data_IF_152515766557
#
_entry.id   IF_152515766557
#
_cell.length_a   1.000
_cell.length_b   1.000
_cell.length_c   1.000
_cell.angle_alpha   90.00
_cell.angle_beta   90.00
_cell.angle_gamma   90.00
#
_symmetry.space_group_name_H-M   'P 1'
#
loop_
_entity.id
_entity.type
_entity.pdbx_description
1 polymer ?
#
# COMPACT_ATOMS: atom_id res chain seq x y z
N UNK A 1 -15.77 3.05 -21.65
CA UNK A 1 -16.17 2.14 -20.57
C UNK A 1 -15.84 2.78 -19.44
N UNK A 2 -17.10 2.85 -18.65
CA UNK A 2 -16.80 3.56 -17.55
C UNK A 2 -16.63 2.72 -16.11
N UNK A 3 -16.04 2.84 -15.45
CA UNK A 3 -14.99 1.89 -14.32
C UNK A 3 -16.11 1.36 -13.44
N UNK A 4 -16.77 0.09 -12.93
CA UNK A 4 -17.80 0.03 -12.30
C UNK A 4 -16.84 0.09 -10.92
N UNK A 5 -17.74 1.40 -9.48
CA UNK A 5 -17.17 1.03 -8.30
C UNK A 5 -17.89 -0.27 -7.75
N UNK A 6 -18.69 -1.17 -8.12
CA UNK A 6 -19.41 -2.06 -7.26
C UNK A 6 -18.11 -3.79 -7.65
N UNK A 7 -17.01 -3.45 -8.79
CA UNK A 7 -16.09 -4.15 -9.66
C UNK A 7 -15.06 -4.57 -8.69
N UNK A 8 -14.43 -3.66 -8.15
CA UNK A 8 -13.18 -3.74 -7.29
C UNK A 8 -12.93 -5.12 -6.08
N UNK A 9 -14.41 -4.60 -5.67
CA UNK A 9 -14.50 -5.66 -4.16
C UNK A 9 -14.52 -7.37 -4.60
N UNK A 10 -15.76 -7.88 -5.94
CA UNK A 10 -15.27 -8.84 -6.18
C UNK A 10 -13.77 -9.38 -7.09
N UNK A 11 -13.67 -8.14 -7.65
CA UNK A 11 -12.14 -8.35 -8.37
C UNK A 11 -10.86 -8.84 -7.46
N UNK A 12 -10.83 -7.76 -6.04
CA UNK A 12 -9.92 -8.62 -4.78
C UNK A 12 -10.49 -9.63 -4.09
N UNK A 13 -11.88 -9.82 -4.11
CA UNK A 13 -12.00 -11.32 -3.39
C UNK A 13 -11.68 -12.48 -4.37
N UNK A 14 -11.43 -12.41 -5.90
CA UNK A 14 -11.16 -12.86 -6.84
C UNK A 14 -9.53 -13.95 -6.58
N UNK A 15 -8.75 -12.31 -6.49
CA UNK A 15 -7.92 -12.17 -5.55
C UNK A 15 -7.06 -12.88 -5.05
N UNK A 16 -7.86 -12.58 -3.78
CA UNK A 16 -7.09 -13.42 -3.11
C UNK A 16 -7.28 -15.03 -3.09
N UNK A 17 -8.82 -15.46 -3.66
CA UNK A 17 -8.85 -16.94 -4.01
C UNK A 17 -7.85 -17.14 -4.65
N UNK A 18 -7.44 -16.81 -5.23
CA UNK A 18 -6.30 -17.33 -6.36
C UNK A 18 -5.16 -17.68 -5.75
N UNK A 19 -5.00 -16.65 -4.96
CA UNK A 19 -3.42 -16.44 -3.96
C UNK A 19 -3.93 -17.22 -3.47
N UNK A 20 -5.10 -17.78 -2.21
CA UNK A 20 -5.48 -19.15 -1.15
C UNK A 20 -4.93 -20.36 -2.48
N UNK A 21 -5.77 -20.51 -3.39
CA UNK A 21 -5.39 -21.63 -4.18
C UNK A 21 -3.84 -21.98 -4.96
N UNK A 22 -3.03 -20.88 -5.05
CA UNK A 22 -1.62 -21.11 -5.63
C UNK A 22 -0.78 -20.83 -3.65
N UNK A 23 -0.93 -20.99 -2.37
CA UNK A 23 -0.78 -21.20 -1.68
C UNK A 23 -1.04 -22.47 -0.99
N UNK A 24 -2.00 -23.17 -1.00
CA UNK A 24 -2.57 -24.20 -0.83
C UNK A 24 -1.79 -24.74 -1.57
N UNK A 25 -1.58 -24.97 -2.77
CA UNK A 25 -0.69 -25.81 -3.48
C UNK A 25 0.79 -25.84 -3.49
N UNK A 26 1.53 -24.91 -2.71
CA UNK A 26 2.66 -24.35 -2.26
C UNK A 26 3.03 -25.66 -0.98
N UNK A 27 1.67 -26.06 -0.08
CA UNK A 27 1.86 -26.98 1.09
C UNK A 27 2.57 -28.15 0.77
N UNK A 28 3.46 -28.45 1.53
CA UNK A 28 3.77 -30.22 1.36
C UNK A 28 3.73 -30.50 3.13
N UNK A 29 3.52 -31.84 2.58
CA UNK A 29 3.50 -33.17 3.96
C UNK A 29 4.09 -34.16 3.56
N UNK A 30 5.28 -34.18 4.58
CA UNK A 30 5.94 -35.63 4.52
C UNK A 30 6.29 -36.10 5.64
N UNK A 31 6.42 -37.54 6.19
CA UNK A 31 6.63 -37.79 7.56
C UNK A 31 7.37 -37.27 8.77
N UNK A 32 8.57 -36.25 7.96
CA UNK A 32 9.46 -35.49 8.46
C UNK A 32 9.55 -33.97 8.43
N UNK A 33 8.02 -33.77 7.46
CA UNK A 33 8.11 -32.21 7.37
C UNK A 33 6.55 -31.59 6.97
N UNK A 34 6.33 -30.70 7.52
CA UNK A 34 4.52 -30.37 6.96
C UNK A 34 4.77 -28.72 6.89
N UNK A 35 4.06 -28.20 5.86
CA UNK A 35 3.86 -26.52 6.04
C UNK A 35 4.68 -26.49 4.70
N UNK A 36 4.70 -24.88 4.23
CA UNK A 36 5.43 -24.48 3.30
C UNK A 36 6.95 -24.26 3.05
N UNK A 37 7.62 -24.17 2.03
CA UNK A 37 9.32 -23.67 1.93
C UNK A 37 9.07 -21.89 1.15
N UNK A 38 9.81 -21.99 1.05
CA UNK A 38 10.42 -20.35 1.02
C UNK A 38 9.99 -19.65 -0.67
N UNK A 39 10.07 -20.97 -1.31
CA UNK A 39 9.12 -20.74 -2.97
C UNK A 39 8.49 -22.11 -3.02
N UNK A 40 7.98 -22.35 -3.84
CA UNK A 40 7.21 -23.94 -4.08
C UNK A 40 7.67 -25.02 -4.12
N UNK A 41 8.95 -25.23 -4.94
CA UNK A 41 10.00 -26.11 -4.84
C UNK A 41 11.00 -26.66 -3.70
N UNK A 42 10.47 -25.13 -2.61
CA UNK A 42 11.34 -25.97 -1.48
C UNK A 42 10.83 -26.47 -0.27
N UNK A 43 11.62 -27.29 0.59
CA UNK A 43 11.18 -27.85 1.73
C UNK A 43 10.75 -27.11 2.68
N UNK A 44 9.61 -27.36 3.44
CA UNK A 44 9.27 -26.60 4.65
C UNK A 44 10.35 -25.91 5.25
N UNK A 45 10.11 -24.41 5.39
CA UNK A 45 10.74 -23.73 6.31
C UNK A 45 10.47 -22.96 7.25
N UNK A 46 10.95 -22.41 8.87
CA UNK A 46 10.32 -21.68 9.44
C UNK A 46 10.07 -20.25 9.18
N UNK A 47 10.87 -19.74 9.20
CA UNK A 47 10.40 -18.26 8.48
C UNK A 47 10.88 -17.61 7.40
N UNK A 48 9.44 -17.20 6.38
CA UNK A 48 9.59 -17.01 5.09
C UNK A 48 9.18 -18.16 4.27
N UNK A 49 8.43 -19.43 5.00
CA UNK A 49 7.81 -20.39 4.66
C UNK A 49 6.46 -20.97 5.60
N UNK A 50 6.65 -21.84 6.55
CA UNK A 50 5.38 -22.54 7.24
C UNK A 50 4.91 -21.38 7.98
N UNK A 51 5.40 -20.42 9.02
CA UNK A 51 4.56 -19.44 9.63
C UNK A 51 3.98 -18.31 8.60
N UNK A 52 4.45 -18.46 7.49
CA UNK A 52 3.90 -17.04 6.32
C UNK A 52 2.38 -18.27 6.06
N UNK A 53 3.02 -19.65 5.31
CA UNK A 53 1.67 -20.27 5.04
C UNK A 53 0.71 -20.39 6.37
N UNK A 54 0.91 -20.29 7.25
CA UNK A 54 0.06 -20.44 8.30
C UNK A 54 -0.88 -19.00 8.32
N UNK A 55 -0.31 -18.04 8.53
CA UNK A 55 -1.07 -16.59 8.48
C UNK A 55 -1.40 -16.20 7.64
N UNK A 56 -1.08 -16.90 6.03
CA UNK A 56 -1.92 -16.66 4.60
C UNK A 56 -2.90 -17.14 4.83
N UNK A 57 -3.26 -18.75 5.52
CA UNK A 57 -4.49 -19.64 5.19
C UNK A 57 -5.37 -18.71 6.03
N UNK A 58 -5.11 -18.53 7.65
CA UNK A 58 -5.45 -17.92 8.50
C UNK A 58 -6.86 -16.25 7.59
N UNK A 59 -5.61 -15.78 7.09
CA UNK A 59 -6.33 -14.57 6.60
C UNK A 59 -7.24 -14.68 5.73
N UNK A 60 -7.12 -15.83 5.38
CA UNK A 60 -8.25 -16.59 4.19
C UNK A 60 -8.76 -17.55 5.14
N UNK A 61 -9.35 -17.36 6.46
CA UNK A 61 -9.99 -17.37 7.22
C UNK A 61 -10.26 -19.14 7.25
N UNK A 62 -9.05 -19.97 7.41
CA UNK A 62 -9.16 -21.50 7.63
C UNK A 62 -9.09 -21.58 9.03
N UNK A 63 -9.70 -22.77 9.26
CA UNK A 63 -10.11 -22.75 10.63
C UNK A 63 -8.44 -23.52 11.40
N UNK A 64 -8.07 -22.49 12.41
CA UNK A 64 -6.75 -22.60 13.10
C UNK A 64 -6.56 -24.58 13.23
N UNK A 65 -7.66 -24.96 14.06
CA UNK A 65 -7.85 -26.58 14.21
C UNK A 65 -7.76 -27.43 12.54
N UNK A 66 -7.64 -27.19 11.78
CA UNK A 66 -7.51 -27.94 10.67
C UNK A 66 -6.21 -28.96 10.33
N UNK A 67 -6.41 -30.08 10.32
CA UNK A 67 -4.97 -30.89 10.08
C UNK A 67 -4.27 -30.26 9.05
N UNK A 68 -4.15 -29.31 8.22
CA UNK A 68 -2.90 -28.93 7.69
C UNK A 68 -2.48 -28.12 8.47
N UNK A 69 -3.29 -26.66 9.08
CA UNK A 69 -2.59 -26.10 9.82
C UNK A 69 -2.06 -25.97 11.29
N UNK A 70 -2.62 -27.15 12.05
CA UNK A 70 -2.27 -27.80 13.20
C UNK A 70 -1.06 -28.88 13.32
N UNK A 71 -0.71 -29.17 11.83
CA UNK A 71 0.60 -30.28 10.73
C UNK A 71 1.68 -29.55 11.18
N UNK A 72 1.17 -27.93 10.52
CA UNK A 72 2.25 -27.18 10.20
C UNK A 72 3.18 -26.18 11.82
N UNK A 73 1.72 -26.09 12.19
CA UNK A 73 2.32 -25.55 13.68
C UNK A 73 3.02 -26.55 14.54
N UNK A 74 2.12 -27.65 14.61
CA UNK A 74 3.17 -28.72 15.27
C UNK A 74 4.57 -29.20 14.40
N UNK A 75 5.02 -28.77 13.18
CA UNK A 75 6.38 -29.19 12.71
C UNK A 75 7.57 -27.70 13.29
N UNK A 76 6.72 -26.69 13.29
CA UNK A 76 6.82 -25.21 13.21
C UNK A 76 7.40 -24.93 15.28
N UNK A 77 6.87 -25.86 15.62
CA UNK A 77 6.62 -25.80 17.63
C UNK A 77 8.06 -26.90 17.87
N UNK A 78 8.13 -27.86 16.99
CA UNK A 78 9.36 -29.05 16.97
C UNK A 78 10.75 -28.35 16.16
N UNK A 79 10.49 -26.95 15.92
CA UNK A 79 12.22 -26.52 15.03
C UNK A 79 12.70 -25.50 16.05
N UNK A 80 12.12 -25.63 17.38
CA UNK A 80 12.73 -24.74 18.48
C UNK A 80 13.99 -24.68 18.86
N UNK A 81 14.87 -23.75 19.11
CA UNK A 81 16.00 -24.21 19.62
C UNK A 81 16.34 -24.39 20.98
N UNK A 82 17.19 -24.51 21.25
CA UNK A 82 17.16 -25.06 23.25
C UNK A 82 17.30 -23.69 23.90
N UNK A 83 18.08 -22.68 22.95
CA UNK A 83 17.82 -21.27 23.62
C UNK A 83 16.15 -20.60 23.79
N UNK A 84 15.52 -21.11 23.33
CA UNK A 84 13.66 -20.66 23.21
C UNK A 84 13.68 -19.97 21.84
N UNK A 85 14.40 -19.41 21.08
CA UNK A 85 14.00 -18.81 20.03
C UNK A 85 14.01 -19.78 18.72
N UNK A 86 13.69 -19.64 17.67
CA UNK A 86 13.34 -20.28 16.56
C UNK A 86 13.88 -19.86 15.45
N UNK A 87 14.78 -20.66 14.39
CA UNK A 87 15.46 -20.30 13.49
C UNK A 87 15.10 -20.00 12.12
N UNK A 88 16.06 -19.05 11.65
CA UNK A 88 15.70 -18.78 10.06
C UNK A 88 16.03 -19.18 9.16
N UNK A 89 16.06 -20.07 7.90
CA UNK A 89 16.46 -20.90 6.74
C UNK A 89 18.03 -21.92 7.11
N UNK A 90 18.56 -21.36 6.53
CA UNK A 90 19.88 -21.77 6.83
C UNK A 90 20.99 -21.91 8.33
N UNK A 91 20.22 -20.61 8.81
CA UNK A 91 20.90 -20.12 10.02
C UNK A 91 20.63 -20.66 11.42
N UNK A 92 21.86 -21.55 11.92
CA UNK A 92 21.58 -22.45 13.04
C UNK A 92 21.15 -21.67 13.95
N UNK A 93 21.31 -20.55 13.93
CA UNK A 93 21.16 -19.13 15.25
C UNK A 93 19.70 -18.91 15.43
N UNK A 94 19.14 -18.03 16.47
CA UNK A 94 17.72 -17.72 16.80
C UNK A 94 17.35 -16.22 16.29
N UNK A 95 17.22 -15.58 15.09
CA UNK A 95 16.88 -14.36 15.21
C UNK A 95 15.35 -14.07 15.58
N UNK A 96 15.79 -12.90 16.61
CA UNK A 96 14.81 -12.06 17.04
C UNK A 96 13.38 -11.67 16.65
N UNK A 97 13.35 -11.69 14.97
CA UNK A 97 12.34 -11.21 14.09
C UNK A 97 12.03 -12.60 14.07
N UNK A 98 12.43 -14.22 13.50
CA UNK A 98 11.55 -15.12 12.72
C UNK A 98 11.17 -15.75 14.06
N UNK A 99 11.63 -15.38 15.65
CA UNK A 99 11.40 -16.11 17.15
C UNK A 99 10.13 -14.93 17.40
N UNK A 100 9.89 -13.69 16.61
CA UNK A 100 8.63 -13.19 17.07
C UNK A 100 7.53 -13.25 16.17
N UNK A 101 7.82 -13.61 14.59
CA UNK A 101 6.74 -14.23 13.86
C UNK A 101 6.21 -15.12 14.00
N UNK A 102 7.00 -15.82 14.26
CA UNK A 102 6.13 -17.62 15.54
C UNK A 102 5.25 -17.55 16.29
N UNK A 103 5.76 -16.66 17.47
CA UNK A 103 4.98 -15.98 18.52
C UNK A 103 3.62 -15.55 18.24
N UNK A 104 3.34 -14.53 17.13
CA UNK A 104 2.37 -14.00 16.14
C UNK A 104 1.65 -14.56 15.35
N UNK A 105 2.40 -15.95 14.84
CA UNK A 105 1.68 -17.03 13.82
C UNK A 105 0.65 -18.35 14.79
N UNK A 106 1.59 -17.93 16.15
CA UNK A 106 0.94 -19.24 16.91
C UNK A 106 0.54 -18.58 17.96
N UNK A 107 -0.07 -17.27 17.96
CA UNK A 107 -0.73 -16.13 18.74
C UNK A 107 -2.60 -16.73 17.64
N UNK A 108 -2.28 -16.58 16.67
CA UNK A 108 -3.27 -16.28 15.76
C UNK A 108 -3.65 -18.36 15.98
N UNK A 109 -3.21 -18.92 16.51
CA UNK A 109 -3.99 -20.33 16.70
C UNK A 109 -4.46 -20.52 17.30
N UNK A 110 -4.42 -19.46 18.51
CA UNK A 110 -4.85 -19.72 20.25
C UNK A 110 -3.86 -20.33 20.64
N UNK A 111 -2.35 -20.67 20.55
CA UNK A 111 -1.10 -20.49 21.40
C UNK A 111 -0.90 -19.62 22.00
N UNK A 112 -0.48 -19.37 23.45
CA UNK A 112 0.16 -18.26 23.70
C UNK A 112 0.89 -18.99 25.48
N UNK A 113 1.49 -17.88 25.70
CA UNK A 113 2.42 -18.27 27.29
C UNK A 113 1.71 -19.05 28.28
N UNK A 114 0.32 -18.83 28.30
CA UNK A 114 -0.48 -19.67 29.72
C UNK A 114 -0.56 -20.90 28.96
N UNK A 115 -0.95 -21.17 27.75
CA UNK A 115 -0.87 -22.59 27.47
C UNK A 115 -0.17 -23.55 26.31
N UNK A 116 0.86 -22.91 26.00
CA UNK A 116 2.04 -23.78 25.43
C UNK A 116 3.33 -22.94 25.89
N UNK A 117 4.76 -24.12 26.14
CA UNK A 117 5.73 -23.85 26.60
C UNK A 117 6.52 -23.63 25.22
N UNK A 118 6.43 -23.89 24.22
CA UNK A 118 7.13 -23.15 23.09
C UNK A 118 7.05 -21.75 22.75
N UNK A 119 6.03 -21.46 23.02
CA UNK A 119 5.56 -19.57 23.06
C UNK A 119 6.12 -18.85 24.13
N UNK A 120 5.68 -19.46 25.38
CA UNK A 120 6.93 -18.97 26.46
C UNK A 120 8.08 -19.20 26.33
N UNK A 121 8.61 -20.11 25.81
CA UNK A 121 10.19 -19.81 25.82
C UNK A 121 10.92 -19.41 24.86
N UNK A 122 9.89 -18.94 23.53
CA UNK A 122 10.40 -17.86 22.45
C UNK A 122 9.86 -16.52 23.54
N UNK A 123 9.05 -16.13 23.73
CA UNK A 123 8.70 -15.13 24.80
C UNK A 123 9.93 -14.38 25.31
N UNK A 124 10.03 -15.45 26.38
CA UNK A 124 11.55 -15.14 27.49
C UNK A 124 12.37 -15.31 26.32
N UNK A 125 13.20 -15.57 25.45
CA UNK A 125 14.40 -15.56 24.23
C UNK A 125 14.05 -13.95 23.55
N UNK A 126 12.91 -13.70 23.45
CA UNK A 126 12.46 -12.02 22.67
C UNK A 126 12.74 -11.64 24.05
N UNK A 127 12.71 -11.38 25.21
CA UNK A 127 13.44 -10.53 26.32
C UNK A 127 14.69 -9.93 26.16
N UNK A 128 15.20 -11.54 26.14
CA UNK A 128 16.66 -11.13 26.04
C UNK A 128 17.56 -10.27 25.15
N UNK A 129 16.69 -10.15 23.86
CA UNK A 129 17.22 -9.47 22.59
C UNK A 129 16.98 -8.11 22.71
N UNK A 130 16.45 -7.49 23.59
CA UNK A 130 16.33 -6.44 24.26
C UNK A 130 16.90 -5.65 24.99
N UNK A 131 17.85 -4.59 24.68
CA UNK A 131 18.51 -3.95 25.45
C UNK A 131 17.63 -3.07 26.65
N UNK A 132 19.16 -2.50 27.41
CA UNK A 132 18.72 -1.56 28.71
C UNK A 132 17.64 -0.10 28.02
N UNK A 133 17.83 0.11 26.83
CA UNK A 133 17.18 1.23 26.77
C UNK A 133 15.90 0.71 25.67
N UNK A 134 15.87 -0.18 25.89
CA UNK A 134 14.03 -1.11 24.86
C UNK A 134 14.23 -1.05 23.31
N UNK A 135 15.51 -1.60 23.11
CA UNK A 135 15.50 -1.81 21.30
C UNK A 135 16.01 -3.24 21.54
N UNK A 136 15.38 -3.80 20.62
CA UNK A 136 15.79 -5.54 20.18
C UNK A 136 17.03 -5.35 19.04
N UNK A 137 17.74 -6.39 19.46
CA UNK A 137 18.84 -6.80 18.41
C UNK A 137 18.29 -7.66 17.41
N UNK A 138 19.23 -8.34 17.00
CA UNK A 138 19.05 -9.35 15.91
C UNK A 138 18.86 -10.64 16.34
N UNK A 139 19.83 -10.72 17.82
CA UNK A 139 19.75 -12.17 19.18
C UNK A 139 20.71 -11.05 19.81
N UNK A 140 20.28 -11.88 20.99
CA UNK A 140 20.80 -11.75 22.46
C UNK A 140 22.11 -11.57 22.59
N UNK A 141 22.86 -12.42 21.68
CA UNK A 141 24.46 -12.58 21.56
C UNK A 141 25.11 -11.09 21.21
N UNK A 142 24.15 -10.23 20.21
CA UNK A 142 24.26 -9.10 19.79
C UNK A 142 23.72 -7.63 19.80
N UNK A 143 23.68 -7.74 21.56
CA UNK A 143 22.53 -7.13 22.12
C UNK A 143 23.18 -5.51 21.88
N UNK A 144 24.20 -5.35 21.36
CA UNK A 144 24.76 -4.04 21.58
C UNK A 144 24.60 -3.10 20.01
N UNK A 145 23.64 -3.90 19.06
CA UNK A 145 23.50 -3.26 17.72
C UNK A 145 21.82 -3.60 17.66
N UNK A 146 21.04 -2.62 18.16
CA UNK A 146 20.04 -2.99 18.02
C UNK A 146 19.28 -2.51 16.83
N UNK A 147 18.26 -3.07 16.35
CA UNK A 147 17.34 -2.73 15.28
C UNK A 147 15.75 -2.14 14.91
N UNK A 148 15.34 -1.57 14.33
CA UNK A 148 14.09 -0.78 14.51
C UNK A 148 12.94 -2.46 14.34
N UNK A 149 13.16 -3.37 13.21
CA UNK A 149 12.37 -4.43 12.59
C UNK A 149 12.11 -5.45 14.22
N UNK A 150 13.56 -5.76 14.22
CA UNK A 150 13.40 -6.54 15.33
C UNK A 150 12.60 -6.08 16.69
N UNK A 151 13.12 -4.98 17.38
CA UNK A 151 12.50 -3.63 17.86
C UNK A 151 10.83 -3.95 18.15
N UNK A 152 10.22 -3.45 16.39
CA UNK A 152 8.68 -3.62 16.38
C UNK A 152 8.04 -4.71 16.41
N UNK A 153 8.67 -6.02 16.06
CA UNK A 153 8.17 -7.31 15.93
C UNK A 153 8.28 -7.65 17.48
N UNK A 154 9.19 -7.19 18.10
CA UNK A 154 9.02 -8.06 19.60
C UNK A 154 7.82 -7.56 20.77
N UNK A 155 7.77 -5.95 20.05
CA UNK A 155 6.05 -5.01 20.87
C UNK A 155 4.92 -5.59 20.99
N UNK A 156 5.21 -5.87 18.84
CA UNK A 156 4.13 -6.83 18.65
C UNK A 156 3.73 -8.47 19.71
N UNK A 157 4.72 -9.32 19.39
CA UNK A 157 4.90 -9.93 20.01
C UNK A 157 4.43 -10.53 21.37
N UNK A 158 4.76 -9.41 22.12
CA UNK A 158 4.73 -9.15 23.85
C UNK A 158 3.07 -8.42 23.52
N UNK A 159 2.86 -7.80 22.77
CA UNK A 159 1.63 -7.12 22.94
C UNK A 159 0.01 -8.08 23.13
N UNK A 160 0.46 -9.32 22.05
CA UNK A 160 -0.04 -10.36 21.97
C UNK A 160 -0.47 -11.47 23.29
N UNK A 161 0.43 -10.89 24.51
CA UNK A 161 0.30 -12.07 25.89
C UNK A 161 -0.13 -11.23 26.84
N UNK A 162 -1.08 -11.95 27.38
CA UNK A 162 -2.26 -11.41 28.64
C UNK A 162 -1.20 -10.78 29.67
N UNK A 163 0.18 -11.17 29.92
CA UNK A 163 1.28 -10.20 30.85
C UNK A 163 1.55 -9.06 30.63
N UNK A 164 0.81 -8.18 30.95
CA UNK A 164 1.18 -6.53 31.05
C UNK A 164 2.26 -6.35 31.67
N UNK A 165 3.78 -6.09 31.09
CA UNK A 165 4.70 -6.19 31.62
C UNK A 165 5.43 -4.54 31.24
N UNK A 166 6.31 -3.73 32.00
CA UNK A 166 7.30 -2.57 32.14
C UNK A 166 7.86 -2.40 30.31
N UNK A 167 8.29 -3.34 29.83
CA UNK A 167 8.96 -3.75 28.90
C UNK A 167 8.29 -2.86 27.27
N UNK A 168 6.56 -3.27 27.35
CA UNK A 168 6.31 -3.22 26.19
C UNK A 168 6.07 -1.06 26.03
N UNK A 169 5.87 -0.56 27.46
CA UNK A 169 6.07 0.73 27.19
C UNK A 169 7.66 1.22 26.82
N UNK A 170 8.98 0.48 27.58
CA UNK A 170 10.16 0.64 27.33
C UNK A 170 10.36 0.98 25.75
N UNK A 171 9.75 -0.55 25.32
CA UNK A 171 10.32 -0.69 23.84
C UNK A 171 9.10 0.11 22.96
N UNK A 172 8.13 0.83 23.69
CA UNK A 172 6.88 1.96 23.03
C UNK A 172 7.89 3.19 22.47
N UNK A 173 8.99 3.40 24.40
CA UNK A 173 9.33 4.78 24.16
C UNK A 173 10.61 4.62 23.25
N UNK A 174 11.14 3.52 23.24
CA UNK A 174 12.27 3.41 22.33
C UNK A 174 12.39 3.79 20.87
N UNK A 175 11.39 2.85 20.21
CA UNK A 175 10.51 2.91 18.86
C UNK A 175 10.69 4.67 18.46
N UNK A 176 9.79 4.86 19.58
CA UNK A 176 9.67 7.08 19.29
C UNK A 176 10.78 7.50 19.14
N UNK A 177 11.91 7.01 20.12
CA UNK A 177 13.14 7.78 19.88
C UNK A 177 14.04 7.48 18.71
N UNK A 178 13.70 6.27 18.03
CA UNK A 178 14.41 5.78 16.62
C UNK A 178 13.60 6.35 15.56
N UNK A 179 12.60 6.98 15.88
CA UNK A 179 11.68 8.09 14.86
C UNK A 179 13.22 9.11 14.33
N UNK A 180 13.50 9.18 12.73
CA UNK A 180 14.63 10.21 12.10
C UNK A 180 13.40 11.78 12.54
N UNK A 181 14.24 12.64 12.92
CA UNK A 181 13.55 14.04 13.63
C UNK A 181 13.12 14.53 12.52
N UNK A 182 13.75 14.76 10.67
CA UNK A 182 13.33 15.44 9.68
C UNK A 182 12.45 15.12 9.05
N UNK A 183 12.25 13.83 8.45
CA UNK A 183 11.17 13.47 8.18
C UNK A 183 10.09 12.24 8.79
N UNK A 184 10.52 12.31 10.09
CA UNK A 184 9.35 11.18 10.69
C UNK A 184 8.84 9.80 10.19
N UNK A 185 10.43 9.33 9.78
CA UNK A 185 9.75 7.46 9.27
C UNK A 185 11.22 7.15 10.18
N UNK A 186 10.96 5.71 9.77
CA UNK A 186 12.16 4.92 10.70
C UNK A 186 12.61 4.60 9.55
N UNK A 187 13.62 3.97 9.94
CA UNK A 187 15.39 3.10 9.21
C UNK A 187 15.42 1.78 9.80
N UNK A 188 16.41 1.18 8.98
CA UNK A 188 16.19 -0.02 9.64
C UNK A 188 17.06 0.07 11.19
N UNK A 189 17.93 1.06 11.14
CA UNK A 189 18.35 1.58 12.82
C UNK A 189 18.51 2.69 12.57
N UNK A 190 18.70 3.34 14.25
CA UNK A 190 18.52 5.28 14.25
C UNK A 190 20.13 5.16 13.89
N UNK A 191 19.42 6.56 12.89
CA UNK A 191 20.36 7.22 12.58
C UNK A 191 20.59 6.56 10.71
N UNK A 192 19.78 6.16 10.35
CA UNK A 192 19.78 5.20 9.08
C UNK A 192 18.58 5.69 8.27
N UNK A 193 18.74 6.19 6.60
CA UNK A 193 17.76 6.64 6.09
C UNK A 193 16.18 6.06 6.54
N UNK A 194 15.12 6.60 6.47
CA UNK A 194 14.02 6.32 6.86
C UNK A 194 13.48 5.83 5.74
N UNK A 195 12.03 4.62 5.63
CA UNK A 195 11.58 4.22 4.64
C UNK A 195 10.42 3.41 4.63
N UNK A 196 9.62 3.27 3.55
CA UNK A 196 8.03 3.23 3.88
C UNK A 196 8.07 2.02 4.78
N UNK A 197 8.62 1.03 4.19
CA UNK A 197 8.24 -0.48 5.03
C UNK A 197 8.83 -0.63 6.35
N UNK A 198 9.67 -0.06 6.88
CA UNK A 198 9.90 0.35 8.01
C UNK A 198 9.07 0.69 8.58
N UNK A 199 8.74 1.95 8.41
CA UNK A 199 7.71 3.10 8.98
C UNK A 199 6.32 2.36 9.36
N UNK A 200 5.84 1.77 8.50
CA UNK A 200 4.83 0.62 8.09
C UNK A 200 4.56 -0.34 9.19
N UNK A 201 5.65 -1.03 8.87
CA UNK A 201 6.12 -1.98 10.36
C UNK A 201 5.67 -1.95 11.67
N UNK A 202 6.90 -0.37 11.95
CA UNK A 202 6.76 0.24 13.36
C UNK A 202 5.13 0.60 13.49
N UNK A 203 5.03 1.44 12.59
CA UNK A 203 3.40 1.70 12.87
C UNK A 203 2.08 1.40 12.76
N UNK A 204 2.13 -0.23 12.37
CA UNK A 204 1.51 -1.57 12.52
C UNK A 204 1.69 -2.05 14.02
N UNK A 205 2.74 -2.71 14.47
CA UNK A 205 3.33 -3.04 15.83
C UNK A 205 2.87 -1.81 17.32
N UNK A 206 3.16 -0.67 16.83
CA UNK A 206 2.35 0.33 18.06
C UNK A 206 1.13 0.99 18.38
N UNK A 207 0.40 0.50 16.99
CA UNK A 207 -1.16 0.39 16.89
C UNK A 207 -1.55 -0.78 17.43
N UNK A 208 -1.25 -2.07 17.49
CA UNK A 208 -1.17 -3.23 17.98
C UNK A 208 -1.21 -3.63 19.66
N UNK A 209 -0.07 -2.71 19.62
CA UNK A 209 0.40 -2.67 21.25
C UNK A 209 -0.48 -1.13 22.12
N UNK A 210 -1.64 -0.72 21.06
CA UNK A 210 -2.53 -0.21 22.02
C UNK A 210 -2.13 1.72 22.07
N UNK A 211 -0.58 2.18 20.65
CA UNK A 211 -0.60 3.21 21.12
C UNK A 211 -1.43 4.16 20.51
N UNK A 212 -2.15 5.27 20.95
CA UNK A 212 -3.03 6.40 20.65
C UNK A 212 -2.81 6.61 19.02
N UNK A 213 -3.73 6.48 18.23
CA UNK A 213 -3.63 7.04 16.64
C UNK A 213 -2.97 8.94 16.97
N UNK A 214 -3.95 9.96 17.81
CA UNK A 214 -3.33 10.92 17.74
C UNK A 214 -1.76 11.28 18.62
N UNK A 215 -1.82 10.68 19.37
CA UNK A 215 0.12 10.77 19.50
C UNK A 215 1.03 11.74 18.07
N UNK A 216 1.10 12.75 18.44
CA UNK A 216 2.00 13.69 17.26
C UNK A 216 3.17 12.60 16.46
N UNK A 217 4.37 11.86 17.31
CA UNK A 217 4.76 11.06 16.70
C UNK A 217 4.47 10.01 16.07
N UNK A 218 3.00 9.08 15.90
CA UNK A 218 2.54 8.77 15.31
C UNK A 218 1.66 9.22 13.88
N UNK A 219 1.06 10.21 13.77
CA UNK A 219 0.40 10.98 13.09
C UNK A 219 2.01 11.68 11.69
N UNK A 220 2.75 12.18 12.34
CA UNK A 220 3.98 12.32 12.05
C UNK A 220 4.77 10.99 10.96
N UNK A 221 4.38 10.05 11.43
CA UNK A 221 4.75 8.65 10.62
C UNK A 221 3.66 8.37 9.71
N UNK A 222 2.52 8.27 9.78
CA UNK A 222 1.34 8.02 8.97
C UNK A 222 1.70 9.19 7.68
N UNK A 223 2.07 10.33 8.32
CA UNK A 223 2.20 11.69 7.07
C UNK A 223 3.73 11.26 6.42
N UNK A 224 4.25 10.98 6.91
CA UNK A 224 5.65 9.99 6.16
C UNK A 224 5.17 8.91 5.48
N UNK A 225 4.54 8.58 5.27
CA UNK A 225 3.93 6.91 4.41
C UNK A 225 2.98 7.91 3.38
N UNK A 226 1.82 8.79 3.46
CA UNK A 226 1.26 9.46 2.69
C UNK A 226 1.97 10.44 1.55
N UNK A 227 2.72 10.80 2.04
CA UNK A 227 4.05 11.62 1.32
C UNK A 227 4.73 10.95 0.43
N UNK A 228 5.36 9.78 0.80
CA UNK A 228 5.99 8.88 0.04
C UNK A 228 5.51 8.11 -0.98
N UNK A 229 3.96 7.97 -0.99
CA UNK A 229 2.83 7.22 -1.78
C UNK A 229 3.39 7.71 -3.57
N UNK A 230 3.88 6.92 -4.53
CA UNK A 230 4.02 7.03 -5.86
C UNK A 230 2.24 7.73 -6.26
N UNK A 231 2.44 8.01 -7.66
CA UNK A 231 1.45 8.55 -8.41
C UNK A 231 0.78 7.28 -8.86
N UNK A 232 1.57 5.93 -8.92
CA UNK A 232 0.82 4.20 -9.44
C UNK A 232 0.36 3.70 -8.25
N UNK A 233 0.41 4.70 -6.89
CA UNK A 233 0.06 3.64 -5.58
C UNK A 233 0.63 2.91 -4.93
N UNK A 234 2.27 2.72 -5.38
CA UNK A 234 2.99 2.24 -4.71
C UNK A 234 4.23 2.69 -3.70
N UNK A 235 4.43 2.16 -2.72
CA UNK A 235 5.75 2.52 -1.96
C UNK A 235 7.25 1.92 -2.35
N UNK A 236 8.39 2.22 -2.58
CA UNK A 236 9.52 1.99 -2.35
C UNK A 236 10.25 1.29 -1.06
N UNK A 237 11.01 0.14 -1.13
CA UNK A 237 11.45 -0.55 0.49
C UNK A 237 12.77 -0.02 0.32
N UNK A 238 13.37 -0.16 1.18
CA UNK A 238 14.95 0.34 1.40
C UNK A 238 15.82 -0.14 1.10
N UNK A 239 15.60 -1.73 1.28
CA UNK A 239 16.84 -2.93 0.70
C UNK A 239 17.21 -2.61 -0.36
N UNK A 240 16.88 -1.62 -1.27
CA UNK A 240 17.70 -1.43 -2.68
C UNK A 240 17.58 -0.37 -2.71
N UNK A 241 17.13 0.71 -1.56
CA UNK A 241 17.36 2.45 -2.56
C UNK A 241 18.80 3.03 -2.03
N UNK A 242 19.63 1.99 -1.05
CA UNK A 242 21.15 2.57 -1.39
C UNK A 242 21.85 2.12 -2.15
N UNK A 243 21.21 0.96 -3.46
CA UNK A 243 21.86 0.43 -4.52
C UNK A 243 21.21 0.95 -5.63
N UNK A 244 20.06 1.57 -5.66
CA UNK A 244 19.48 1.95 -6.82
C UNK A 244 19.83 3.69 -6.77
N UNK A 245 20.00 4.33 -5.51
CA UNK A 245 20.75 5.45 -5.56
C UNK A 245 22.22 6.24 -6.04
N UNK A 246 22.49 4.94 -6.11
CA UNK A 246 24.01 4.18 -6.72
C UNK A 246 23.98 3.95 -8.04
N UNK A 247 22.78 3.59 -8.67
CA UNK A 247 22.31 3.13 -10.08
C UNK A 247 21.33 4.11 -10.77
N UNK A 248 21.15 5.81 -11.05
CA UNK A 248 20.10 6.59 -11.85
C UNK A 248 19.24 5.75 -13.05
N UNK A 249 19.59 4.72 -13.55
CA UNK A 249 18.85 3.92 -14.79
C UNK A 249 18.27 2.27 -14.49
N UNK A 250 18.24 1.90 -12.79
CA UNK A 250 17.87 0.98 -12.23
C UNK A 250 16.81 1.11 -11.38
N UNK A 251 15.66 0.36 -11.71
CA UNK A 251 14.25 0.88 -11.02
C UNK A 251 14.81 -0.30 -9.90
N UNK A 252 13.87 0.37 -8.68
CA UNK A 252 13.64 -0.20 -7.13
C UNK A 252 12.85 -1.72 -7.41
N UNK A 253 13.76 -2.52 -6.52
CA UNK A 253 13.51 -4.05 -7.11
C UNK A 253 12.42 -4.59 -6.36
N UNK A 254 12.48 -3.94 -5.46
CA UNK A 254 11.64 -4.32 -3.81
C UNK A 254 10.03 -3.76 -3.51
N UNK A 255 9.36 -3.31 -4.81
CA UNK A 255 8.10 -2.85 -4.62
C UNK A 255 6.99 -3.44 -3.72
N UNK A 256 7.02 -4.24 -4.23
CA UNK A 256 5.48 -5.18 -3.51
C UNK A 256 5.57 -5.70 -2.26
N UNK A 257 6.60 -6.14 -1.41
CA UNK A 257 6.48 -6.29 0.12
C UNK A 257 6.80 -4.80 0.97
N UNK A 258 6.79 -3.71 0.28
CA UNK A 258 6.96 -2.29 0.83
C UNK A 258 5.56 -1.65 0.52
N UNK A 259 5.18 -2.09 -0.48
CA UNK A 259 3.49 -1.46 -0.59
C UNK A 259 2.29 -2.79 0.10
N UNK A 260 3.02 -3.66 0.45
CA UNK A 260 1.90 -4.96 1.43
C UNK A 260 1.84 -4.09 2.69
N UNK A 261 3.10 -3.64 3.36
CA UNK A 261 3.03 -3.59 4.29
C UNK A 261 2.72 -1.95 4.63
N UNK A 262 2.59 -0.86 3.80
CA UNK A 262 1.76 0.44 3.80
C UNK A 262 0.33 -0.07 3.43
N UNK A 263 0.05 -0.62 2.85
CA UNK A 263 -1.20 -0.99 3.01
C UNK A 263 -1.45 -1.02 4.25
N UNK A 264 -1.43 -2.29 4.77
CA UNK A 264 -1.09 -2.89 6.30
C UNK A 264 -1.73 -1.90 7.12
N UNK A 265 -0.08 -1.09 7.58
CA UNK A 265 -0.49 0.10 8.37
C UNK A 265 -1.61 0.77 8.03
N UNK A 266 -1.66 1.25 6.96
CA UNK A 266 -2.96 2.61 6.64
C UNK A 266 -4.51 1.68 6.99
N UNK A 267 -4.56 0.77 6.88
CA UNK A 267 -5.70 0.01 7.83
C UNK A 267 -5.99 0.13 9.15
N UNK A 268 -4.29 0.28 9.88
CA UNK A 268 -4.71 0.88 11.41
C UNK A 268 -5.19 2.24 11.82
N UNK A 269 -5.34 2.83 10.56
CA UNK A 269 -5.51 4.47 10.98
C UNK A 269 -6.95 4.86 10.12
N UNK A 270 -7.96 4.11 10.29
CA UNK A 270 -9.36 4.31 9.33
C UNK A 270 -10.37 5.54 9.58
N UNK A 271 -9.95 6.29 10.62
CA UNK A 271 -10.41 7.20 11.12
C UNK A 271 -9.92 8.76 10.11
N UNK A 272 -8.38 8.30 9.11
CA UNK A 272 -8.35 9.11 8.83
C UNK A 272 -8.19 9.07 7.39
N UNK A 273 -9.28 9.92 6.61
CA UNK A 273 -9.64 9.77 5.78
C UNK A 273 -8.49 9.70 4.24
N UNK A 274 -6.98 10.23 4.56
CA UNK A 274 -6.11 10.09 3.69
C UNK A 274 -5.54 8.92 3.97
N UNK A 275 -5.55 8.16 4.52
CA UNK A 275 -5.31 6.92 4.50
C UNK A 275 -5.82 5.49 3.57
N UNK A 276 -7.50 5.75 3.88
CA UNK A 276 -8.53 5.55 3.07
C UNK A 276 -7.71 5.42 2.08
N UNK A 277 -7.77 6.56 1.38
CA UNK A 277 -7.64 6.96 -0.11
C UNK A 277 -6.38 5.98 -0.45
N UNK A 278 -5.10 6.78 0.11
CA UNK A 278 -3.83 5.68 0.14
C UNK A 278 -3.87 4.36 0.02
N UNK A 279 -4.63 4.00 1.09
CA UNK A 279 -4.92 2.42 0.87
C UNK A 279 -5.75 1.68 -0.63
N UNK A 280 -7.09 2.93 -0.86
CA UNK A 280 -7.32 2.59 -2.38
C UNK A 280 -6.89 2.56 -3.40
N UNK A 281 -5.72 3.55 -3.56
CA UNK A 281 -4.85 3.30 -4.40
C UNK A 281 -3.63 1.98 -4.64
N UNK A 282 -2.84 2.02 -3.24
CA UNK A 282 -1.65 0.65 -2.86
C UNK A 282 -2.89 -0.96 -3.31
N UNK A 283 -3.82 -1.05 -2.91
CA UNK A 283 -4.89 -1.68 -3.70
C UNK A 283 -5.08 -2.27 -5.29
N UNK A 284 -4.96 -0.93 -5.73
CA UNK A 284 -5.02 -0.91 -7.12
C UNK A 284 -3.85 -1.44 -7.83
N UNK A 285 -2.80 -0.68 -7.43
CA UNK A 285 -1.00 -1.31 -7.50
C UNK A 285 -1.01 -2.64 -7.68
N UNK A 286 -1.23 -3.45 -6.34
CA UNK A 286 -1.18 -5.18 -6.26
C UNK A 286 -2.14 -5.83 -7.07
N UNK A 287 -3.27 -5.23 -7.13
CA UNK A 287 -4.16 -5.93 -8.17
C UNK A 287 -3.69 -5.81 -9.17
N UNK A 288 -3.36 -5.03 -9.69
CA UNK A 288 -2.77 -5.04 -11.49
C UNK A 288 -1.58 -5.65 -11.72
N UNK A 289 -1.07 -5.94 -10.51
CA UNK A 289 0.77 -7.13 -10.59
C UNK A 289 0.52 -8.00 -10.07
N UNK A 290 -0.74 -8.98 -9.45
CA UNK A 290 -0.94 -10.12 -9.27
C UNK A 290 -0.79 -11.35 -10.58
N UNK A 291 0.26 -12.12 -10.49
CA UNK A 291 0.46 -13.36 -11.68
C UNK A 291 -0.80 -14.05 -11.75
N UNK A 292 -0.67 -14.85 -12.82
CA UNK A 292 -1.73 -15.65 -13.50
C UNK A 292 -1.79 -16.69 -12.34
N UNK A 293 -0.47 -17.17 -11.74
CA UNK A 293 -0.81 -18.29 -10.67
C UNK A 293 -1.85 -18.22 -9.70
N UNK A 294 -1.67 -16.31 -9.16
CA UNK A 294 -2.12 -15.95 -7.92
C UNK A 294 -1.31 -15.49 -6.81
N UNK A 295 -0.05 -15.84 -7.02
CA UNK A 295 1.55 -15.08 -6.62
C UNK A 295 1.86 -13.66 -6.32
N UNK A 296 2.47 -12.72 -6.11
CA UNK A 296 3.08 -11.82 -5.99
C UNK A 296 4.49 -11.75 -5.70
N UNK A 297 5.51 -11.02 -6.59
CA UNK A 297 6.53 -11.32 -7.15
C UNK A 297 7.04 -10.25 -5.95
N UNK A 298 8.43 -10.42 -5.18
CA UNK A 298 9.22 -9.50 -4.32
C UNK A 298 9.62 -8.86 -5.41
N UNK A 299 10.18 -9.09 -6.56
CA UNK A 299 10.61 -7.88 -7.07
C UNK A 299 10.41 -8.36 -8.73
N UNK A 300 10.04 -7.18 -9.40
CA UNK A 300 9.44 -7.61 -11.11
C UNK A 300 10.85 -8.27 -12.21
N UNK A 301 12.32 -8.35 -11.74
CA UNK A 301 12.57 -9.05 -12.68
C UNK A 301 13.33 -10.52 -12.20
N UNK A 302 12.89 -10.86 -11.45
CA UNK A 302 12.90 -12.35 -10.43
C UNK A 302 11.41 -12.73 -10.49
N UNK A 303 11.11 -13.93 -11.23
CA UNK A 303 10.32 -14.69 -11.39
C UNK A 303 9.86 -15.41 -10.44
N UNK A 304 10.73 -15.78 -9.49
CA UNK A 304 9.97 -16.51 -8.54
C UNK A 304 9.03 -16.03 -7.62
N UNK A 305 8.02 -16.83 -7.45
CA UNK A 305 7.02 -16.41 -6.25
C UNK A 305 7.09 -17.38 -5.08
N UNK A 306 7.59 -16.30 -4.23
CA UNK A 306 7.81 -16.14 -2.85
C UNK A 306 6.29 -16.34 -1.73
N UNK A 307 6.89 -17.51 -1.06
CA UNK A 307 5.49 -17.96 -0.03
C UNK A 307 5.01 -16.57 0.82
N UNK A 308 6.38 -15.84 1.75
CA UNK A 308 6.16 -14.90 2.27
C UNK A 308 5.66 -13.65 1.73
N UNK A 309 6.03 -13.12 0.97
CA UNK A 309 5.94 -11.90 0.17
C UNK A 309 4.13 -12.03 -0.49
N UNK A 310 3.85 -13.01 -1.06
CA UNK A 310 2.34 -13.17 -1.66
C UNK A 310 1.25 -13.44 0.12
N UNK A 311 1.87 -14.16 0.82
CA UNK A 311 1.11 -13.67 2.48
C UNK A 311 1.29 -12.47 2.68
N UNK A 312 2.11 -11.63 2.49
CA UNK A 312 2.23 -10.48 3.27
C UNK A 312 1.14 -9.43 2.61
N UNK A 313 0.75 -9.57 1.40
CA UNK A 313 0.01 -9.06 0.26
C UNK A 313 -1.43 -9.55 0.48
N UNK A 314 -1.64 -10.99 0.67
CA UNK A 314 -3.08 -11.25 0.95
C UNK A 314 -3.48 -10.84 2.30
N UNK A 315 -2.56 -10.70 3.83
CA UNK A 315 -2.84 -10.18 5.03
C UNK A 315 -3.25 -8.93 4.71
N UNK A 316 -2.53 -7.66 4.43
CA UNK A 316 -2.96 -7.03 3.96
C UNK A 316 -4.46 -5.96 2.95
N UNK A 317 -4.08 -7.15 1.90
CA UNK A 317 -5.82 -7.05 1.20
C UNK A 317 -6.95 -7.37 2.12
N UNK A 318 -6.74 -8.57 3.36
CA UNK A 318 -7.54 -9.30 3.65
C UNK A 318 -8.37 -8.36 4.85
N UNK A 319 -6.90 -7.56 4.91
CA UNK A 319 -7.42 -6.14 6.08
C UNK A 319 -8.33 -5.43 6.07
N UNK A 320 -7.53 -4.91 4.48
CA UNK A 320 -8.38 -3.69 4.20
C UNK A 320 -9.93 -4.09 3.42
N UNK A 321 -10.01 -5.46 3.13
CA UNK A 321 -11.66 -6.16 2.62
C UNK A 321 -12.41 -5.63 4.41
N UNK A 322 -12.10 -5.63 5.18
CA UNK A 322 -13.04 -5.98 6.65
C UNK A 322 -13.10 -4.51 7.15
N UNK A 323 -11.59 -3.32 7.23
CA UNK A 323 -11.81 -2.18 7.73
C UNK A 323 -12.32 -1.19 6.74
N UNK A 324 -12.38 -1.57 5.65
CA UNK A 324 -12.92 0.12 4.72
C UNK A 324 -14.19 0.13 4.92
N UNK A 325 -14.51 1.38 4.98
CA UNK A 325 -16.12 2.26 5.15
C UNK A 325 -16.74 1.34 3.88
N UNK A 326 -17.52 0.45 4.33
CA UNK A 326 -18.91 0.07 3.02
C UNK A 326 -19.60 1.59 2.33
N UNK A 327 -19.04 1.79 1.30
CA UNK A 327 -19.71 2.71 0.81
C UNK A 327 -21.14 2.53 0.70
N UNK A 328 -22.52 3.42 0.81
CA UNK A 328 -23.36 2.77 0.84
C UNK A 328 -23.69 2.54 -0.83
N UNK A 329 -24.38 1.80 -1.36
CA UNK A 329 -24.93 1.84 -2.80
C UNK A 329 -25.38 2.84 -3.49
N UNK A 330 -24.70 3.82 -3.37
CA UNK A 330 -25.11 5.24 -4.25
C UNK A 330 -25.54 5.65 -5.21
N UNK A 331 -26.42 6.30 -6.18
CA UNK A 331 -26.33 6.07 -7.39
C UNK A 331 -25.09 6.62 -8.08
N UNK A 332 -24.46 6.17 -9.03
CA UNK A 332 -23.23 6.78 -9.72
C UNK A 332 -23.42 7.77 -10.14
N UNK A 333 -22.83 8.54 -9.67
CA UNK A 333 -22.25 10.03 -10.10
C UNK A 333 -21.17 9.78 -10.70
N UNK A 334 -21.26 9.78 -12.04
CA UNK A 334 -20.94 9.84 -12.79
C UNK A 334 -19.76 10.56 -13.17
N UNK A 335 -18.11 9.85 -12.76
CA UNK A 335 -17.13 10.26 -12.31
C UNK A 335 -16.54 11.90 -13.56
N UNK A 336 -16.55 11.48 -14.52
CA UNK A 336 -16.92 11.99 -15.87
C UNK A 336 -17.85 13.48 -15.91
N UNK A 337 -18.77 13.55 -15.01
CA UNK A 337 -19.47 14.68 -15.18
C UNK A 337 -18.83 15.84 -14.00
N UNK A 338 -18.39 15.37 -12.73
CA UNK A 338 -17.21 16.06 -11.95
C UNK A 338 -16.29 16.38 -13.21
N UNK A 339 -15.31 15.99 -13.22
CA UNK A 339 -14.28 15.88 -14.11
C UNK A 339 -14.38 17.07 -15.07
N UNK A 340 -15.53 17.12 -16.01
CA UNK A 340 -16.06 17.87 -16.69
C UNK A 340 -16.61 19.14 -16.09
N UNK A 341 -16.97 19.10 -15.27
CA UNK A 341 -17.59 19.87 -14.61
C UNK A 341 -16.36 21.09 -13.83
N UNK A 342 -15.03 20.36 -13.66
CA UNK A 342 -13.88 21.01 -12.89
C UNK A 342 -13.04 21.96 -13.67
N UNK A 343 -13.04 21.01 -14.91
CA UNK A 343 -12.22 21.69 -16.37
C UNK A 343 -12.89 22.42 -17.15
N UNK A 344 -14.21 22.45 -17.50
CA UNK A 344 -15.35 23.89 -17.61
C UNK A 344 -15.23 24.82 -16.34
N UNK A 345 -14.75 25.07 -14.99
CA UNK A 345 -14.48 25.38 -14.24
C UNK A 345 -13.17 26.18 -14.24
N UNK A 346 -12.23 25.60 -14.72
CA UNK A 346 -11.31 26.12 -15.07
C UNK A 346 -10.93 26.77 -16.30
N UNK A 347 -11.08 26.18 -16.93
CA UNK A 347 -11.35 26.75 -18.40
C UNK A 347 -12.31 28.50 -18.28
N UNK A 348 -13.70 28.26 -17.98
CA UNK A 348 -14.13 29.29 -17.67
C UNK A 348 -13.11 30.43 -16.75
N UNK A 349 -12.97 29.93 -15.83
CA UNK A 349 -11.51 30.93 -15.17
C UNK A 349 -10.69 31.60 -15.92
N UNK A 350 -9.84 30.62 -16.86
CA UNK A 350 -8.89 31.31 -17.20
C UNK A 350 -9.43 31.95 -18.32
N UNK A 351 -10.66 31.97 -19.49
CA UNK A 351 -10.79 32.39 -20.74
C UNK A 351 -11.22 33.76 -19.87
N UNK A 352 -12.00 33.57 -18.94
CA UNK A 352 -12.22 35.11 -17.91
C UNK A 352 -11.03 36.12 -17.85
N UNK A 353 -9.54 35.62 -17.54
CA UNK A 353 -8.66 36.20 -17.11
C UNK A 353 -7.65 36.61 -18.41
N UNK A 354 -7.93 35.82 -19.24
CA UNK A 354 -6.96 35.39 -20.76
C UNK A 354 -8.15 36.57 -21.91
N UNK A 355 -9.27 36.90 -21.71
CA UNK A 355 -10.32 37.71 -22.70
C UNK A 355 -9.47 38.88 -23.49
N UNK A 356 -8.80 39.63 -22.72
CA UNK A 356 -8.36 41.01 -22.98
C UNK A 356 -6.69 40.74 -24.20
N UNK A 357 -5.87 39.14 -23.61
CA UNK A 357 -5.11 38.87 -24.43
C UNK A 357 -5.23 37.88 -25.75
N UNK A 358 -6.56 36.74 -25.78
CA UNK A 358 -7.31 36.46 -26.95
C UNK A 358 -7.87 37.37 -27.72
N UNK A 359 -8.47 38.58 -27.22
CA UNK A 359 -8.91 40.01 -28.21
C UNK A 359 -7.69 40.31 -29.10
N UNK A 360 -6.25 40.61 -28.08
CA UNK A 360 -5.38 41.50 -28.60
C UNK A 360 -5.05 40.26 -29.87
N UNK A 361 -4.62 39.04 -29.44
CA UNK A 361 -4.15 38.16 -30.46
C UNK A 361 -4.95 38.44 -31.59
N UNK A 362 -6.57 37.74 -31.98
CA UNK A 362 -7.29 37.75 -32.68
C UNK A 362 -7.01 39.21 -33.32
N UNK A 363 -6.97 40.68 -33.02
CA UNK A 363 -6.62 41.70 -33.68
C UNK A 363 -5.62 41.67 -34.04
N UNK A 364 -4.24 41.27 -33.34
CA UNK A 364 -2.97 41.15 -34.33
C UNK A 364 -3.13 40.55 -35.61
N UNK A 365 -3.58 39.24 -35.66
CA UNK A 365 -3.65 38.05 -36.57
C UNK A 365 -4.74 39.04 -37.17
N UNK A 366 -5.91 39.80 -37.46
CA UNK A 366 -6.27 40.04 -38.48
C UNK A 366 -5.70 41.44 -39.54
N UNK A 367 -4.41 42.23 -38.21
CA UNK A 367 -4.00 42.95 -38.98
C UNK A 367 -3.02 42.54 -39.56
N UNK A 368 -1.79 41.32 -39.68
CA UNK A 368 -1.02 40.64 -39.86
C UNK A 368 -1.70 39.79 -41.32
N UNK A 369 -2.90 39.34 -41.37
CA UNK A 369 -3.70 38.70 -42.30
C UNK A 369 -3.06 38.50 -43.60
N UNK A 370 -3.20 39.83 -43.75
CA UNK A 370 -2.52 40.13 -45.43
C UNK A 370 -1.54 39.59 -45.65
N UNK A 371 -0.60 39.95 -44.98
CA UNK A 371 0.93 39.38 -44.98
C UNK A 371 1.07 37.77 -45.05
N UNK A 372 0.14 37.07 -43.75
CA UNK A 372 0.80 35.81 -43.68
C UNK A 372 -0.05 35.12 -44.93
N UNK A 373 -1.35 35.51 -45.47
CA UNK A 373 -2.53 34.74 -45.98
C UNK A 373 -1.49 34.13 -47.46
N UNK A 374 -0.66 34.95 -48.13
CA UNK A 374 -0.13 34.79 -49.37
C UNK A 374 0.83 33.62 -48.96
N UNK A 375 1.52 33.48 -47.75
CA UNK A 375 2.71 32.75 -47.56
C UNK A 375 1.92 31.29 -47.17
N UNK A 376 1.55 31.56 -45.97
CA UNK A 376 0.35 30.31 -45.86
C UNK A 376 -0.55 29.37 -47.18
N UNK A 377 -0.87 30.23 -48.23
CA UNK A 377 -1.72 29.26 -49.09
C UNK A 377 -0.64 29.08 -49.93
N UNK A 378 0.96 29.32 -49.97
CA UNK A 378 2.17 28.94 -50.98
C UNK A 378 2.29 27.93 -50.61
N UNK A 379 2.27 27.89 -49.00
CA UNK A 379 3.05 26.50 -48.29
C UNK A 379 1.96 25.31 -48.18
N UNK A 380 0.50 25.56 -48.12
CA UNK A 380 -0.31 24.60 -48.22
C UNK A 380 -0.98 24.05 -49.38
N UNK A 381 0.03 24.68 -50.37
CA UNK A 381 -0.82 24.21 -52.11
C UNK A 381 0.25 23.35 -52.44
N UNK A 382 1.17 23.65 -52.02
CA UNK A 382 2.49 22.96 -52.11
C UNK A 382 2.70 21.40 -51.26
N UNK A 383 2.04 21.31 -50.31
CA UNK A 383 1.38 20.11 -49.74
C UNK A 383 0.06 19.69 -50.02
N UNK A 384 -0.58 20.04 -51.15
CA UNK A 384 -1.81 19.29 -51.90
C UNK A 384 -3.10 19.77 -51.05
N UNK A 385 -3.06 20.46 -49.77
CA UNK A 385 -3.97 20.48 -49.14
C UNK A 385 -5.28 21.32 -49.35
N UNK A 386 -6.29 20.73 -49.76
CA UNK A 386 -8.01 21.26 -49.32
C UNK A 386 -8.23 22.45 -48.90
N UNK A 387 -7.73 24.05 -48.95
CA UNK A 387 -8.16 25.37 -48.34
C UNK A 387 -9.32 25.60 -48.05
N UNK A 388 -10.55 24.88 -49.03
CA UNK A 388 -11.84 25.31 -48.92
C UNK A 388 -12.67 24.29 -47.41
N UNK A 389 -12.37 23.21 -47.97
CA UNK A 389 -12.96 22.40 -46.92
C UNK A 389 -12.55 22.31 -45.18
N UNK A 390 -11.30 23.14 -45.42
CA UNK A 390 -10.91 23.55 -44.11
C UNK A 390 -11.62 24.45 -42.84
N UNK A 391 -11.83 25.57 -44.06
CA UNK A 391 -12.38 26.96 -43.50
C UNK A 391 -14.06 26.71 -43.35
N UNK A 392 -14.77 25.95 -44.33
CA UNK A 392 -16.40 25.79 -43.99
C UNK A 392 -16.07 24.83 -42.32
N UNK A 393 -14.96 23.88 -42.05
CA UNK A 393 -15.09 23.20 -41.01
C UNK A 393 -14.89 23.88 -39.76
N UNK A 394 -13.86 24.79 -39.77
CA UNK A 394 -12.91 25.43 -38.76
C UNK A 394 -14.53 26.92 -38.36
N UNK A 395 -14.92 27.71 -39.29
CA UNK A 395 -16.11 28.53 -39.36
C UNK A 395 -17.46 27.67 -38.70
N UNK A 396 -17.69 26.44 -39.06
CA UNK A 396 -18.60 25.73 -38.78
C UNK A 396 -18.46 25.22 -37.43
N UNK A 397 -17.52 24.68 -37.16
CA UNK A 397 -16.97 24.65 -35.52
C UNK A 397 -17.28 25.83 -34.78
N UNK A 398 -16.56 26.68 -35.19
CA UNK A 398 -16.71 27.99 -34.33
C UNK A 398 -18.32 28.54 -34.05
N UNK A 399 -19.03 28.55 -35.30
CA UNK A 399 -20.71 28.51 -35.05
C UNK A 399 -21.49 28.08 -34.05
N UNK A 400 -20.84 26.81 -33.87
CA UNK A 400 -21.68 25.22 -33.02
C UNK A 400 -20.74 25.14 -31.52
N UNK A 401 -19.76 25.77 -31.62
CA UNK A 401 -19.55 26.01 -30.23
C UNK A 401 -19.72 27.62 -29.59
N UNK A 402 -20.28 28.54 -30.13
CA UNK A 402 -20.86 29.99 -29.96
C UNK A 402 -22.51 29.44 -29.54
N UNK A 403 -23.12 28.65 -30.37
CA UNK A 403 -24.24 28.58 -30.28
C UNK A 403 -24.69 27.34 -28.81
N UNK A 404 -23.53 26.59 -28.90
CA UNK A 404 -23.86 25.00 -27.77
C UNK A 404 -23.58 26.74 -26.22
N UNK A 405 -22.20 28.04 -26.57
CA UNK A 405 -22.25 28.16 -25.60
C UNK A 405 -23.44 29.09 -25.24
N UNK A 406 -24.43 30.12 -26.27
CA UNK A 406 -25.44 30.88 -25.88
C UNK A 406 -26.57 30.26 -25.56
N UNK A 407 -26.87 28.32 -25.57
CA UNK A 407 -27.65 27.85 -25.12
C UNK A 407 -27.54 27.50 -23.86
N UNK A 408 -26.03 27.08 -23.29
CA UNK A 408 -25.88 26.90 -21.73
C UNK A 408 -25.81 28.41 -20.90
N UNK A 409 -25.82 29.23 -21.80
CA UNK A 409 -26.00 30.73 -20.88
C UNK A 409 -27.39 30.56 -20.95
N UNK A 410 -28.51 30.56 -21.61
CA UNK A 410 -29.89 30.38 -21.67
C UNK A 410 -30.62 29.90 -20.86
N UNK A 411 -29.91 28.73 -20.71
CA UNK A 411 -30.75 27.47 -19.52
C UNK A 411 -29.69 27.59 -18.13
N UNK A 412 -28.84 28.11 -18.11
CA UNK A 412 -28.50 29.45 -16.56
C UNK A 412 -29.44 30.28 -16.28
N UNK A 413 -29.92 31.10 -16.81
CA UNK A 413 -30.97 32.07 -17.27
C UNK A 413 -32.27 31.51 -16.81
N UNK A 414 -32.44 30.51 -17.66
CA UNK A 414 -33.81 30.14 -17.02
C UNK A 414 -33.96 29.37 -16.01
N UNK A 415 -33.18 28.54 -15.30
CA UNK A 415 -32.96 27.87 -14.07
C UNK A 415 -32.44 28.92 -13.08
N UNK A 416 -32.36 30.22 -13.20
CA UNK A 416 -32.15 31.11 -12.07
C UNK A 416 -33.62 31.99 -11.84
N UNK A 417 -34.26 31.97 -12.75
CA UNK A 417 -35.89 32.57 -13.04
C UNK A 417 -36.91 31.07 -12.00
N UNK A 418 -36.67 30.12 -12.23
CA UNK A 418 -37.94 28.90 -11.51
C UNK A 418 -36.99 29.16 -9.80
N UNK A 419 -35.86 29.41 -9.41
CA UNK A 419 -35.53 29.28 -7.82
C UNK A 419 -35.95 30.74 -7.92
N UNK A 420 -36.59 31.54 -8.05
CA UNK A 420 -36.61 33.06 -7.62
C UNK A 420 -38.07 33.34 -7.33
N UNK A 421 -39.04 32.15 -7.97
CA UNK A 421 -40.64 31.93 -6.89
C UNK A 421 -40.50 31.24 -6.16
N UNK A 422 -40.32 30.68 -5.49
CA UNK A 422 -40.56 29.59 -4.12
C UNK A 422 -40.34 30.32 -2.74
N UNK A 423 -39.97 31.59 -2.22
CA UNK A 423 -39.90 32.16 -0.83
C UNK A 423 -40.82 33.20 -0.90
N UNK A 424 -42.11 33.17 -1.26
CA UNK A 424 -43.59 33.83 -0.95
C UNK A 424 -44.60 32.99 -0.86
N UNK A 425 -45.10 32.62 0.60
CA UNK A 425 -46.05 32.27 1.37
C UNK A 425 -45.72 31.22 2.57
#
# INVERSE_FOLDING_TARGET
MPGVVGQEEPDVQRGLRRAEQWLRSCYKSTPASSGWGHHVDEDPTEWGGTLDGIRGMLAMRAEPTSEMLTSAADWLRGRQNPDGGFPAREMKYSPAEATAWVVIALRDMGWHCGNDEHVRRAVDYLRQCVDEQGAAATTKDDIGNPRTLPTALTLWALSLQDRLDDLRGQITTRLRHMQEPESKGWGITVGAAPNAATTAQVLHAVRLAGVPEDFDWVREGVTYLLERQKADGSWENSYDEWFTAALDHTPCRCVHFGTGWALLALTDFPSDPRCQEAAERAVRYLMERQRPSGAWLFEEYDPTEFVWCTTQVMVALTKWLEVRPMRPVGTVKNRRTGELASAARRLAAWTRESFLYLAFGALSVAQIWEFIQPVLSAVLTGFRIDVAGIWTNLISSVLWAGLCLALAWLGKRVHKGKSGEREIH
#
